data_IF_299035188105
#
_entry.id   IF_299035188105
#
_cell.length_a   1.000
_cell.length_b   1.000
_cell.length_c   1.000
_cell.angle_alpha   90.00
_cell.angle_beta   90.00
_cell.angle_gamma   90.00
#
_symmetry.space_group_name_H-M   'P 1'
#
loop_
_entity.id
_entity.type
_entity.pdbx_description
1 polymer ?
#
# COMPACT_ATOMS: atom_id res chain seq x y z
N UNK A 2 -41.61 4.53 -1.76
CA UNK A 2 -40.56 5.25 -0.99
C UNK A 2 -39.50 5.82 -1.92
N UNK A 3 -39.66 7.08 -2.30
CA UNK A 3 -38.72 7.75 -3.20
C UNK A 3 -37.39 8.03 -2.48
N UNK A 4 -37.42 7.99 -1.16
CA UNK A 4 -36.22 8.26 -0.38
C UNK A 4 -35.21 7.13 -0.44
N UNK A 5 -35.69 5.89 -0.54
CA UNK A 5 -34.80 4.73 -0.59
C UNK A 5 -33.82 4.82 -1.77
N UNK A 6 -34.31 5.07 -3.00
CA UNK A 6 -33.44 5.17 -4.18
C UNK A 6 -32.43 6.31 -4.05
N UNK A 7 -32.86 7.41 -3.43
CA UNK A 7 -31.99 8.56 -3.24
C UNK A 7 -30.81 8.21 -2.35
N UNK A 8 -31.07 7.39 -1.33
CA UNK A 8 -30.03 6.96 -0.40
C UNK A 8 -29.07 6.01 -1.08
N UNK A 9 -29.59 5.23 -2.03
CA UNK A 9 -28.78 4.26 -2.76
C UNK A 9 -27.85 4.96 -3.75
N UNK A 10 -28.37 5.97 -4.44
CA UNK A 10 -27.60 6.71 -5.43
C UNK A 10 -26.48 7.52 -4.76
N UNK A 11 -26.80 8.12 -3.61
CA UNK A 11 -25.83 8.92 -2.87
C UNK A 11 -24.72 8.03 -2.30
N UNK A 12 -25.10 6.85 -1.82
CA UNK A 12 -24.14 5.91 -1.25
C UNK A 12 -23.09 5.51 -2.28
N UNK A 13 -23.52 5.26 -3.51
CA UNK A 13 -22.61 4.87 -4.57
C UNK A 13 -21.60 5.99 -4.87
N UNK A 14 -22.03 7.23 -4.66
CA UNK A 14 -21.18 8.38 -4.90
C UNK A 14 -20.07 8.45 -3.85
N UNK A 15 -20.45 8.30 -2.58
CA UNK A 15 -19.49 8.35 -1.49
C UNK A 15 -18.50 7.20 -1.59
N UNK A 16 -18.95 6.08 -2.13
CA UNK A 16 -18.11 4.91 -2.28
C UNK A 16 -17.07 5.12 -3.38
N UNK A 17 -17.45 5.89 -4.40
CA UNK A 17 -16.56 6.18 -5.52
C UNK A 17 -15.51 7.22 -5.13
N UNK A 18 -15.94 8.22 -4.38
CA UNK A 18 -15.04 9.28 -3.92
C UNK A 18 -14.03 8.74 -2.92
N UNK A 19 -14.50 7.90 -2.01
CA UNK A 19 -13.64 7.31 -0.98
C UNK A 19 -12.58 6.42 -1.62
N UNK A 20 -12.96 5.72 -2.67
CA UNK A 20 -12.04 4.84 -3.38
C UNK A 20 -10.92 5.62 -4.04
N UNK A 21 -11.29 6.62 -4.83
CA UNK A 21 -10.32 7.45 -5.55
C UNK A 21 -9.29 8.06 -4.61
N UNK A 22 -9.75 8.62 -3.50
CA UNK A 22 -8.84 9.25 -2.54
C UNK A 22 -7.91 8.22 -1.89
N UNK A 23 -8.42 7.00 -1.71
CA UNK A 23 -7.62 5.94 -1.10
C UNK A 23 -6.44 5.55 -1.99
N UNK A 24 -6.74 5.18 -3.23
CA UNK A 24 -5.71 4.77 -4.18
C UNK A 24 -4.57 5.77 -4.27
N UNK A 25 -4.91 7.03 -4.47
CA UNK A 25 -3.91 8.07 -4.63
C UNK A 25 -2.94 8.12 -3.44
N UNK A 26 -3.46 8.01 -2.23
CA UNK A 26 -2.64 8.04 -1.03
C UNK A 26 -1.90 6.72 -0.81
N UNK A 27 -2.64 5.62 -0.83
CA UNK A 27 -2.07 4.29 -0.65
C UNK A 27 -0.92 4.06 -1.61
N UNK A 28 -1.04 4.61 -2.83
CA UNK A 28 0.00 4.47 -3.85
C UNK A 28 1.29 5.11 -3.38
N UNK A 29 1.15 6.25 -2.70
CA UNK A 29 2.32 6.95 -2.17
C UNK A 29 2.98 6.13 -1.08
N UNK A 30 2.17 5.39 -0.35
CA UNK A 30 2.69 4.52 0.69
C UNK A 30 3.45 3.36 0.06
N UNK A 31 2.88 2.83 -1.02
CA UNK A 31 3.48 1.73 -1.74
C UNK A 31 4.76 2.17 -2.41
N UNK A 32 4.76 3.40 -2.91
CA UNK A 32 5.95 3.96 -3.57
C UNK A 32 7.06 4.17 -2.56
N UNK A 33 6.70 4.71 -1.39
CA UNK A 33 7.67 4.96 -0.33
C UNK A 33 8.31 3.66 0.14
N UNK A 34 7.51 2.61 0.28
CA UNK A 34 8.03 1.33 0.70
C UNK A 34 8.99 0.78 -0.32
N UNK A 35 8.56 0.78 -1.57
CA UNK A 35 9.36 0.32 -2.68
C UNK A 35 10.55 1.24 -2.87
N UNK A 36 10.44 2.46 -2.35
CA UNK A 36 11.53 3.43 -2.44
C UNK A 36 12.59 3.04 -1.45
N UNK A 37 12.13 2.45 -0.37
CA UNK A 37 13.04 2.00 0.66
C UNK A 37 13.78 0.77 0.23
N UNK A 38 13.11 -0.08 -0.56
CA UNK A 38 13.74 -1.31 -1.04
C UNK A 38 14.68 -1.01 -2.20
N UNK A 39 14.31 -0.05 -3.04
CA UNK A 39 15.14 0.30 -4.19
C UNK A 39 16.36 1.13 -3.79
N UNK A 40 16.19 2.01 -2.81
CA UNK A 40 17.30 2.87 -2.38
C UNK A 40 18.35 2.06 -1.64
N UNK A 41 17.89 1.12 -0.85
CA UNK A 41 18.81 0.28 -0.08
C UNK A 41 19.43 -0.78 -0.98
N UNK A 42 18.68 -1.27 -1.96
CA UNK A 42 19.22 -2.22 -2.91
C UNK A 42 20.43 -1.60 -3.59
N UNK A 43 20.26 -0.36 -4.02
CA UNK A 43 21.33 0.36 -4.69
C UNK A 43 22.46 0.73 -3.74
N UNK A 44 22.13 1.39 -2.64
CA UNK A 44 23.13 1.86 -1.66
C UNK A 44 23.71 0.77 -0.73
N UNK A 45 22.79 0.07 -0.06
CA UNK A 45 23.10 -0.94 0.94
C UNK A 45 23.61 -2.27 0.38
N UNK A 46 22.95 -2.80 -0.65
CA UNK A 46 23.37 -4.09 -1.22
C UNK A 46 24.82 -4.06 -1.63
N UNK A 47 25.11 -3.50 -2.79
CA UNK A 47 26.48 -3.45 -3.28
C UNK A 47 27.10 -4.85 -3.23
N UNK A 48 28.40 -4.91 -2.99
CA UNK A 48 29.08 -6.20 -2.91
C UNK A 48 29.78 -6.35 -1.57
N UNK A 49 29.53 -5.40 -0.67
CA UNK A 49 30.13 -5.43 0.67
C UNK A 49 29.23 -6.18 1.66
N UNK A 50 27.93 -6.20 1.36
CA UNK A 50 26.96 -6.86 2.23
C UNK A 50 27.13 -8.37 2.22
N UNK A 51 27.67 -8.91 1.11
CA UNK A 51 27.87 -10.35 0.99
C UNK A 51 28.96 -10.83 1.94
N UNK A 52 29.92 -9.96 2.23
CA UNK A 52 31.01 -10.28 3.13
C UNK A 52 30.49 -10.77 4.48
N UNK A 53 29.42 -10.15 4.96
CA UNK A 53 28.82 -10.54 6.23
C UNK A 53 27.91 -9.48 6.80
N UNK A 54 27.22 -8.75 5.94
CA UNK A 54 26.31 -7.70 6.39
C UNK A 54 24.93 -7.88 5.72
N UNK A 55 24.03 -8.52 6.45
CA UNK A 55 22.66 -8.76 5.99
C UNK A 55 21.82 -7.50 6.06
N UNK A 56 22.25 -6.54 6.90
CA UNK A 56 21.50 -5.29 7.11
C UNK A 56 20.64 -4.90 5.90
N UNK A 57 21.21 -4.78 4.67
CA UNK A 57 20.42 -4.44 3.49
C UNK A 57 19.15 -5.28 3.37
N UNK A 58 19.29 -6.58 3.63
CA UNK A 58 18.17 -7.49 3.57
C UNK A 58 16.97 -7.04 4.36
N UNK A 59 17.24 -6.66 5.59
CA UNK A 59 16.21 -6.19 6.50
C UNK A 59 15.55 -4.93 5.97
N UNK A 60 16.35 -4.05 5.39
CA UNK A 60 15.84 -2.81 4.83
C UNK A 60 14.87 -3.09 3.70
N UNK A 61 15.17 -4.15 2.94
CA UNK A 61 14.32 -4.56 1.83
C UNK A 61 13.06 -5.20 2.35
N UNK A 62 13.22 -6.04 3.37
CA UNK A 62 12.10 -6.74 3.98
C UNK A 62 11.20 -5.77 4.72
N UNK A 63 11.81 -4.79 5.39
CA UNK A 63 11.05 -3.81 6.17
C UNK A 63 10.28 -2.84 5.27
N UNK A 64 10.99 -2.18 4.37
CA UNK A 64 10.36 -1.21 3.46
C UNK A 64 9.63 -1.91 2.31
N UNK A 65 10.01 -3.13 2.00
CA UNK A 65 9.33 -3.84 0.93
C UNK A 65 8.01 -4.43 1.39
N UNK A 66 7.95 -4.76 2.68
CA UNK A 66 6.73 -5.31 3.28
C UNK A 66 5.91 -4.16 3.86
N UNK A 67 6.61 -3.10 4.24
CA UNK A 67 6.01 -1.89 4.78
C UNK A 67 4.87 -1.40 3.88
N UNK A 68 5.13 -1.27 2.57
CA UNK A 68 4.16 -0.78 1.61
C UNK A 68 2.99 -1.73 1.45
N UNK A 69 3.27 -3.03 1.48
CA UNK A 69 2.22 -4.03 1.35
C UNK A 69 1.20 -3.84 2.46
N UNK A 70 1.68 -3.85 3.70
CA UNK A 70 0.81 -3.67 4.87
C UNK A 70 0.04 -2.36 4.76
N UNK A 71 0.75 -1.27 4.50
CA UNK A 71 0.14 0.05 4.38
C UNK A 71 -1.04 0.03 3.41
N UNK A 72 -0.82 -0.52 2.22
CA UNK A 72 -1.86 -0.59 1.20
C UNK A 72 -3.10 -1.32 1.72
N UNK A 73 -2.88 -2.45 2.38
CA UNK A 73 -3.97 -3.27 2.91
C UNK A 73 -4.67 -2.63 4.12
N UNK A 74 -3.91 -1.98 5.00
CA UNK A 74 -4.51 -1.34 6.18
C UNK A 74 -5.08 0.02 5.82
N UNK A 75 -4.57 0.62 4.75
CA UNK A 75 -5.06 1.91 4.27
C UNK A 75 -6.16 1.68 3.25
N UNK A 76 -6.44 0.40 3.00
CA UNK A 76 -7.47 -0.02 2.05
C UNK A 76 -8.66 -0.62 2.79
N UNK A 77 -9.91 -0.24 2.41
CA UNK A 77 -11.12 -0.77 3.06
C UNK A 77 -11.12 -2.29 3.17
N UNK A 78 -11.91 -2.85 4.10
CA UNK A 78 -11.98 -4.31 4.30
C UNK A 78 -12.51 -5.06 3.07
N UNK A 79 -13.64 -4.62 2.55
CA UNK A 79 -14.25 -5.25 1.38
C UNK A 79 -13.35 -5.11 0.16
N UNK A 80 -12.49 -4.09 0.18
CA UNK A 80 -11.57 -3.83 -0.92
C UNK A 80 -10.40 -4.81 -0.92
N UNK A 81 -9.79 -5.01 0.25
CA UNK A 81 -8.66 -5.90 0.37
C UNK A 81 -9.13 -7.36 0.30
N UNK A 82 -10.38 -7.58 0.67
CA UNK A 82 -10.96 -8.92 0.64
C UNK A 82 -11.20 -9.39 -0.79
N UNK A 83 -11.70 -8.49 -1.62
CA UNK A 83 -11.98 -8.79 -3.02
C UNK A 83 -10.69 -9.00 -3.79
N UNK A 84 -9.59 -8.49 -3.25
CA UNK A 84 -8.29 -8.61 -3.88
C UNK A 84 -7.63 -9.95 -3.54
N UNK A 85 -8.22 -10.66 -2.59
CA UNK A 85 -7.70 -11.95 -2.16
C UNK A 85 -8.32 -13.08 -2.97
N UNK A 86 -7.56 -14.15 -3.17
CA UNK A 86 -8.04 -15.30 -3.92
C UNK A 86 -7.15 -16.52 -3.68
#
# INVERSE_FOLDING_TARGET
>A
GPLGSPEFAAMDYKDDDDKALENLVVLNAASVAGAHGILSFLVFFCAAWYIKGRLAPGAAYAFYGVWPLLLLLLALPPRAYAAAAS
#
